data_IF_619261355340
#
_entry.id   IF_619261355340
#
_cell.length_a   1.000
_cell.length_b   1.000
_cell.length_c   1.000
_cell.angle_alpha   90.00
_cell.angle_beta   90.00
_cell.angle_gamma   90.00
#
_symmetry.space_group_name_H-M   'P 1'
#
loop_
_entity.id
_entity.type
_entity.pdbx_description
1 polymer ?
#
# COMPACT_ATOMS: atom_id res chain seq x y z
N UNK A 1 15.28 26.83 28.89
CA UNK A 1 14.49 27.11 27.59
C UNK A 1 14.31 26.00 26.67
N UNK A 2 12.70 25.73 26.76
CA UNK A 2 12.71 24.32 26.11
C UNK A 2 11.94 24.99 24.51
N UNK A 3 12.60 24.87 23.61
CA UNK A 3 12.94 25.21 22.61
C UNK A 3 11.20 24.85 22.13
N UNK A 4 10.08 26.36 21.87
CA UNK A 4 9.00 26.05 21.12
C UNK A 4 9.17 26.11 19.68
N UNK A 5 8.82 24.54 19.34
CA UNK A 5 9.21 24.33 18.10
C UNK A 5 7.51 24.38 17.29
N UNK A 6 7.37 25.97 17.37
CA UNK A 6 6.12 26.54 16.98
C UNK A 6 6.04 26.56 15.01
N UNK A 7 7.54 26.29 14.57
CA UNK A 7 7.75 26.59 13.49
C UNK A 7 8.69 25.96 13.08
N UNK A 8 8.86 25.29 11.76
CA UNK A 8 9.97 24.59 11.15
C UNK A 8 11.49 25.96 10.88
N UNK A 9 12.28 25.95 11.49
CA UNK A 9 13.33 26.87 10.85
C UNK A 9 13.60 27.17 9.13
N UNK A 10 13.16 26.12 8.38
CA UNK A 10 13.19 25.75 7.14
C UNK A 10 12.44 26.74 6.20
N UNK A 11 10.88 27.21 7.11
CA UNK A 11 10.37 28.31 6.63
C UNK A 11 10.74 29.71 6.23
N UNK A 12 11.81 29.51 7.29
CA UNK A 12 12.09 31.26 7.22
C UNK A 12 13.43 31.02 6.02
N UNK A 13 13.97 29.61 5.53
CA UNK A 13 14.57 29.91 4.37
C UNK A 13 14.02 30.18 3.09
N UNK A 14 12.68 30.08 2.86
CA UNK A 14 11.86 29.72 1.56
C UNK A 14 11.50 31.15 1.80
N UNK A 15 10.34 31.76 2.80
CA UNK A 15 9.48 32.57 3.01
C UNK A 15 9.80 33.82 3.61
N UNK A 16 11.41 33.78 4.06
CA UNK A 16 11.64 34.78 5.13
C UNK A 16 11.63 36.17 4.72
N UNK A 17 11.37 36.45 3.21
CA UNK A 17 11.46 37.92 2.70
C UNK A 17 9.71 37.43 2.29
N UNK A 18 9.15 38.85 2.12
CA UNK A 18 7.91 38.85 0.90
C UNK A 18 8.01 38.36 -0.16
N UNK A 19 8.93 39.39 -1.01
CA UNK A 19 9.28 38.92 -2.15
C UNK A 19 9.79 37.39 -2.57
N UNK A 20 10.07 36.70 -1.48
CA UNK A 20 10.06 35.30 -1.95
C UNK A 20 9.02 34.38 -1.71
N UNK A 21 7.92 35.29 -1.25
CA UNK A 21 6.54 34.45 -1.36
C UNK A 21 6.10 34.77 -2.44
N UNK A 22 5.89 35.73 -3.05
CA UNK A 22 5.20 36.74 -3.99
C UNK A 22 6.29 35.65 -5.41
N UNK A 23 7.22 35.94 -5.36
CA UNK A 23 7.94 35.20 -6.39
C UNK A 23 7.44 33.88 -6.70
N UNK A 24 7.37 32.82 -5.44
CA UNK A 24 6.86 31.45 -5.64
C UNK A 24 5.45 31.36 -6.24
N UNK A 25 5.02 32.66 -5.30
CA UNK A 25 3.22 32.13 -6.08
C UNK A 25 2.93 32.42 -7.08
N UNK A 26 3.90 33.80 -8.00
CA UNK A 26 4.02 33.49 -9.55
C UNK A 26 4.08 32.58 -10.37
N UNK A 27 5.41 32.21 -9.75
CA UNK A 27 6.24 30.95 -10.65
C UNK A 27 5.08 29.74 -10.08
N UNK A 28 4.55 29.19 -9.70
CA UNK A 28 3.16 28.30 -9.27
C UNK A 28 2.27 28.27 -10.05
N UNK A 29 1.72 29.78 -10.33
CA UNK A 29 1.01 30.14 -10.95
C UNK A 29 -0.82 30.06 -9.61
N UNK A 30 -0.76 30.20 -8.56
CA UNK A 30 -1.39 30.16 -7.74
C UNK A 30 -2.65 30.77 -7.55
N UNK A 31 -4.15 29.82 -7.49
CA UNK A 31 -5.05 30.91 -8.01
C UNK A 31 -6.25 30.67 -6.54
N UNK A 32 -7.12 31.22 -6.20
CA UNK A 32 -7.71 31.62 -5.04
C UNK A 32 -9.42 31.30 -5.27
N UNK A 33 -10.09 30.50 -4.36
CA UNK A 33 -11.31 30.49 -4.59
C UNK A 33 -12.11 31.92 -4.47
N UNK A 34 -12.94 31.99 -5.84
CA UNK A 34 -13.75 33.39 -5.68
C UNK A 34 -14.26 34.29 -4.89
N UNK A 35 -13.80 35.45 -4.55
CA UNK A 35 -14.36 36.02 -3.05
C UNK A 35 -13.75 35.88 -1.75
N UNK A 36 -12.59 34.87 -1.58
CA UNK A 36 -11.98 34.43 -0.62
C UNK A 36 -11.02 35.52 -0.08
N UNK A 37 -10.46 36.99 -1.63
CA UNK A 37 -9.59 37.75 -0.60
C UNK A 37 -10.03 38.85 -0.66
N UNK A 38 -11.25 38.71 -0.84
CA UNK A 38 -12.00 39.67 -0.04
C UNK A 38 -13.41 39.44 1.14
N UNK A 39 -13.29 38.22 1.23
CA UNK A 39 -13.40 37.81 2.33
C UNK A 39 -12.75 38.20 3.71
N UNK A 40 -11.38 38.00 3.40
CA UNK A 40 -10.19 38.15 4.15
C UNK A 40 -10.03 39.53 5.27
N UNK A 41 -10.72 40.60 3.95
CA UNK A 41 -10.26 41.69 4.64
C UNK A 41 -11.58 42.46 5.41
N UNK A 42 -12.42 41.45 5.15
CA UNK A 42 -14.01 42.19 5.68
C UNK A 42 -13.84 42.23 7.50
N UNK A 43 -14.77 42.72 8.31
CA UNK A 43 -14.12 42.87 9.96
C UNK A 43 -15.05 41.69 10.37
N UNK A 44 -16.48 41.27 9.66
CA UNK A 44 -16.63 39.62 9.94
C UNK A 44 -16.53 38.21 9.18
N UNK A 45 -16.10 37.30 9.74
CA UNK A 45 -16.38 36.29 9.36
C UNK A 45 -17.16 36.02 8.00
N UNK A 46 -17.39 35.26 7.30
CA UNK A 46 -17.95 35.15 5.96
C UNK A 46 -18.52 33.89 7.02
N UNK A 47 -20.15 33.68 6.62
CA UNK A 47 -21.08 32.28 6.81
C UNK A 47 -20.29 30.97 6.37
N UNK A 48 -20.99 30.08 6.99
CA UNK A 48 -20.76 28.65 6.33
C UNK A 48 -20.98 28.32 4.91
N UNK A 49 -21.87 29.18 4.72
CA UNK A 49 -21.89 28.72 3.28
C UNK A 49 -21.70 29.41 1.80
N UNK A 50 -20.09 30.36 2.32
CA UNK A 50 -19.52 30.92 1.52
C UNK A 50 -18.55 29.54 1.11
N UNK A 51 -18.12 28.64 1.84
CA UNK A 51 -17.39 27.80 1.63
C UNK A 51 -17.98 26.45 1.06
N UNK A 52 -19.14 26.57 0.64
CA UNK A 52 -20.49 25.51 -0.22
C UNK A 52 -20.25 25.81 -1.68
N UNK A 53 -19.83 27.13 -1.71
CA UNK A 53 -19.64 28.07 -3.31
C UNK A 53 -18.66 27.99 -3.81
N UNK A 54 -17.33 27.35 -2.82
CA UNK A 54 -16.11 27.00 -3.73
C UNK A 54 -16.10 25.76 -4.64
N UNK A 55 -15.38 25.90 -5.07
CA UNK A 55 -15.05 24.57 -6.43
C UNK A 55 -14.62 23.13 -5.88
N UNK A 56 -14.63 22.45 -6.86
CA UNK A 56 -14.54 20.83 -5.94
C UNK A 56 -12.99 20.44 -6.22
N UNK A 57 -12.56 19.88 -5.90
CA UNK A 57 -11.40 18.88 -5.96
C UNK A 57 -11.13 18.73 -7.65
N UNK A 58 -10.18 18.70 -8.00
CA UNK A 58 -9.91 19.04 -9.61
C UNK A 58 -8.55 17.70 -9.46
N UNK A 59 -8.22 16.97 -10.17
CA UNK A 59 -7.14 16.09 -10.73
C UNK A 59 -6.09 17.11 -10.86
N UNK A 60 -4.70 16.94 -11.03
CA UNK A 60 -3.28 17.76 -11.54
C UNK A 60 -3.47 18.65 -11.00
N UNK A 61 -4.34 19.08 -9.60
CA UNK A 61 -3.56 20.61 -8.93
C UNK A 61 -3.35 20.06 -7.17
N UNK A 62 -1.88 20.95 -6.80
CA UNK A 62 -1.75 20.99 -5.66
C UNK A 62 -2.42 22.16 -5.38
N UNK A 63 -2.72 21.75 -3.98
CA UNK A 63 -3.11 23.74 -3.03
C UNK A 63 -3.63 23.15 -2.08
N UNK A 64 -4.78 23.65 -0.95
CA UNK A 64 -5.25 23.73 0.06
C UNK A 64 -6.75 23.85 -0.60
N UNK A 65 -7.83 22.52 0.81
CA UNK A 65 -9.31 22.03 0.48
C UNK A 65 -9.62 22.43 1.87
N UNK A 66 -10.35 22.56 2.07
CA UNK A 66 -11.39 23.00 3.15
C UNK A 66 -12.95 21.34 3.03
N UNK A 67 -12.59 21.08 4.19
CA UNK A 67 -13.30 19.48 4.39
C UNK A 67 -14.54 20.29 5.78
N UNK A 68 -15.84 19.81 5.29
CA UNK A 68 -16.89 20.34 6.02
C UNK A 68 -17.85 19.20 6.33
N UNK A 69 -18.09 18.87 7.75
CA UNK A 69 -18.77 18.12 8.55
C UNK A 69 -20.09 18.75 8.98
N UNK A 70 -20.49 17.99 8.51
CA UNK A 70 -22.50 18.20 9.63
C UNK A 70 -23.30 17.08 9.96
N UNK A 71 -23.97 16.97 10.94
CA UNK A 71 -24.61 15.73 11.70
C UNK A 71 -25.39 15.66 10.76
N UNK A 72 -26.06 14.20 10.27
CA UNK A 72 -26.74 13.49 9.25
C UNK A 72 -27.96 14.28 9.55
N UNK A 73 -28.70 14.07 11.02
CA UNK A 73 -29.92 14.30 11.47
C UNK A 73 -30.52 15.55 11.54
N UNK A 74 -30.81 16.14 10.84
CA UNK A 74 -31.37 17.79 10.65
C UNK A 74 -32.18 18.89 11.88
N UNK A 75 -32.52 17.71 12.86
CA UNK A 75 -32.55 18.62 14.31
C UNK A 75 -30.77 18.87 14.78
N UNK A 76 -30.53 17.15 14.83
CA UNK A 76 -28.87 17.68 15.53
C UNK A 76 -28.19 18.86 14.39
N UNK A 77 -28.33 18.69 13.33
CA UNK A 77 -27.93 19.98 12.48
C UNK A 77 -27.49 21.76 12.80
N UNK A 78 -29.25 21.73 13.10
CA UNK A 78 -29.41 22.98 14.07
C UNK A 78 -28.87 23.16 15.56
N UNK A 79 -28.77 21.84 15.93
CA UNK A 79 -28.22 22.61 17.41
C UNK A 79 -26.53 22.19 17.78
N UNK A 80 -25.90 21.81 16.29
CA UNK A 80 -24.54 21.25 16.62
C UNK A 80 -23.89 22.10 15.76
N UNK A 81 -23.18 22.76 15.59
CA UNK A 81 -22.28 23.49 14.78
C UNK A 81 -21.23 23.13 13.95
N UNK A 82 -21.83 23.17 12.64
CA UNK A 82 -20.31 22.36 11.63
C UNK A 82 -18.94 22.37 12.17
N UNK A 83 -18.45 21.22 11.75
CA UNK A 83 -16.93 20.58 12.02
C UNK A 83 -16.37 21.49 10.32
N UNK A 84 -15.20 22.47 10.58
CA UNK A 84 -14.48 22.64 9.85
C UNK A 84 -12.90 22.33 9.84
N UNK A 85 -12.59 21.84 8.53
CA UNK A 85 -10.78 21.38 8.50
C UNK A 85 -10.44 21.89 7.46
N UNK A 86 -9.09 22.38 7.12
CA UNK A 86 -8.59 22.83 5.89
C UNK A 86 -7.13 22.02 6.11
N UNK A 87 -7.00 21.14 4.98
CA UNK A 87 -5.98 20.55 4.61
C UNK A 87 -5.56 20.20 3.60
N UNK A 88 -4.34 20.30 2.94
CA UNK A 88 -3.50 20.23 1.91
C UNK A 88 -3.23 19.17 0.82
N UNK A 89 -3.46 18.96 -0.24
CA UNK A 89 -3.45 18.13 -1.56
C UNK A 89 -2.02 18.07 -2.11
N UNK A 90 -0.57 17.59 -1.68
CA UNK A 90 0.49 17.45 -2.43
C UNK A 90 1.05 16.47 -2.90
N UNK A 91 0.43 15.32 -3.32
CA UNK A 91 0.09 13.70 -3.97
C UNK A 91 1.28 13.78 -4.55
N UNK A 92 2.55 13.77 -5.19
CA UNK A 92 3.28 13.53 -6.63
C UNK A 92 3.32 12.36 -6.85
N UNK A 93 1.69 11.57 -7.28
CA UNK A 93 1.72 10.14 -7.40
C UNK A 93 1.82 10.03 -8.77
N UNK A 94 2.61 8.66 -9.54
CA UNK A 94 2.67 8.97 -10.92
C UNK A 94 1.46 9.18 -12.27
N UNK A 95 -0.18 9.26 -11.70
CA UNK A 95 -1.04 9.96 -11.85
C UNK A 95 -1.56 10.84 -11.55
N UNK A 96 -1.17 12.13 -11.25
CA UNK A 96 -0.96 13.43 -11.00
C UNK A 96 -2.59 13.61 -10.38
N UNK A 97 -2.31 12.91 -9.38
CA UNK A 97 -3.92 13.43 -8.63
C UNK A 97 -4.18 14.36 -7.45
N UNK A 98 -3.23 14.19 -6.85
CA UNK A 98 -2.85 16.28 -6.47
C UNK A 98 -3.87 16.07 -5.46
N UNK A 99 -4.67 16.82 -4.89
CA UNK A 99 -5.58 17.55 -3.85
C UNK A 99 -6.69 16.17 -4.21
N UNK A 100 -7.80 15.61 -5.55
CA UNK A 100 -8.16 14.59 -5.69
C UNK A 100 -7.88 13.90 -5.09
N UNK A 101 -6.73 12.74 -5.07
CA UNK A 101 -6.32 12.26 -4.39
C UNK A 101 -6.53 12.21 -2.76
N UNK A 102 -6.10 13.29 -2.40
CA UNK A 102 -5.93 13.13 -0.74
C UNK A 102 -7.63 13.47 -0.50
N UNK A 103 -8.53 14.14 -1.33
CA UNK A 103 -9.60 14.49 -1.18
C UNK A 103 -10.59 13.02 -0.97
N UNK A 104 -10.43 12.57 -2.11
CA UNK A 104 -10.69 10.76 -2.03
C UNK A 104 -10.37 9.96 -1.31
N UNK A 105 -9.24 9.69 -0.60
CA UNK A 105 -9.57 8.85 0.56
C UNK A 105 -10.23 9.30 1.75
N UNK A 106 -10.50 9.95 1.82
CA UNK A 106 -12.13 10.57 3.21
C UNK A 106 -13.11 10.11 2.65
N UNK A 107 -13.84 9.73 0.97
CA UNK A 107 -14.49 8.99 0.82
C UNK A 107 -14.68 7.80 0.80
N UNK A 108 -14.01 7.06 0.43
CA UNK A 108 -13.70 5.40 0.11
C UNK A 108 -13.42 5.05 1.90
N UNK A 109 -13.09 4.82 2.63
CA UNK A 109 -12.41 3.92 3.84
C UNK A 109 -12.31 4.68 4.86
N UNK A 110 -12.21 6.32 4.88
CA UNK A 110 -12.32 6.86 6.35
C UNK A 110 -10.71 6.35 6.96
N UNK A 111 -10.03 5.65 6.41
CA UNK A 111 -9.21 5.23 7.01
C UNK A 111 -7.99 5.59 7.22
N UNK A 112 -7.40 7.28 6.32
CA UNK A 112 -6.60 8.49 6.27
C UNK A 112 -7.44 9.77 7.11
N UNK A 113 -8.53 9.57 7.77
CA UNK A 113 -8.65 11.03 8.26
C UNK A 113 -7.93 11.61 9.64
N UNK A 114 -7.58 12.98 9.18
CA UNK A 114 -7.15 13.09 10.42
C UNK A 114 -8.02 13.03 12.25
N UNK A 115 -7.78 12.29 12.71
CA UNK A 115 -7.86 11.78 14.30
C UNK A 115 -8.94 12.96 14.50
N UNK A 116 -9.04 13.89 14.67
CA UNK A 116 -10.48 15.08 15.25
C UNK A 116 -11.33 14.58 13.84
N UNK A 117 -10.98 14.46 12.60
CA UNK A 117 -11.98 14.23 11.94
C UNK A 117 -12.73 12.31 11.86
N UNK A 118 -11.88 11.75 12.23
CA UNK A 118 -12.07 10.11 12.55
C UNK A 118 -13.07 10.20 13.84
N UNK A 119 -13.03 10.96 15.18
CA UNK A 119 -13.50 10.54 15.82
C UNK A 119 -14.94 11.51 15.53
N UNK A 120 -14.98 12.44 15.20
CA UNK A 120 -16.33 13.08 15.10
C UNK A 120 -17.37 12.31 13.86
N UNK A 121 -16.63 11.63 12.91
CA UNK A 121 -17.38 10.87 11.83
C UNK A 121 -17.82 9.63 12.81
N UNK A 122 -16.64 8.87 13.18
CA UNK A 122 -16.99 7.53 13.99
C UNK A 122 -17.69 7.51 15.37
N UNK A 123 -17.40 8.35 16.01
CA UNK A 123 -17.84 8.60 17.46
C UNK A 123 -19.00 9.09 18.01
N UNK A 124 -18.83 10.99 17.00
CA UNK A 124 -20.19 11.90 17.31
C UNK A 124 -21.27 11.49 16.06
N UNK A 125 -20.74 10.65 15.31
CA UNK A 125 -22.08 10.56 14.07
C UNK A 125 -22.20 11.61 13.17
N UNK A 126 -20.85 12.63 12.87
CA UNK A 126 -20.96 14.16 11.76
C UNK A 126 -20.39 13.07 10.57
N UNK A 127 -20.88 13.89 9.31
CA UNK A 127 -20.26 13.08 8.33
C UNK A 127 -19.70 14.28 7.61
N UNK A 128 -18.75 13.68 6.62
CA UNK A 128 -18.64 14.79 5.45
C UNK A 128 -19.40 15.11 4.76
N UNK A 129 -20.04 16.45 4.61
CA UNK A 129 -20.80 16.86 3.44
C UNK A 129 -20.48 17.52 2.31
N UNK A 130 -19.36 18.23 2.29
CA UNK A 130 -18.57 19.08 1.31
C UNK A 130 -16.83 18.99 1.57
N UNK A 131 -16.12 19.00 0.05
CA UNK A 131 -14.76 18.60 0.38
C UNK A 131 -14.69 19.84 -1.02
N UNK A 132 -13.99 21.08 -0.72
CA UNK A 132 -14.29 22.19 -1.43
C UNK A 132 -12.76 22.94 -1.61
N UNK A 133 -11.88 23.36 -3.03
CA UNK A 133 -10.81 23.88 -2.79
C UNK A 133 -10.79 25.50 -2.76
N UNK A 134 -9.36 25.58 -1.38
CA UNK A 134 -9.92 27.29 -0.99
C UNK A 134 -8.79 28.05 -1.63
N UNK A 135 -7.54 27.44 -2.54
CA UNK A 135 -6.71 27.78 -3.38
C UNK A 135 -5.76 26.98 -4.01
N UNK A 136 -5.22 27.05 -5.01
CA UNK A 136 -4.71 25.92 -5.84
C UNK A 136 -3.57 26.41 -6.87
N UNK A 137 -2.67 25.58 -7.24
CA UNK A 137 -2.03 25.34 -8.49
C UNK A 137 -1.91 24.34 -9.28
N UNK A 138 -1.25 24.10 -10.04
CA UNK A 138 -0.81 22.89 -11.26
C UNK A 138 0.23 22.26 -10.20
N UNK A 139 0.58 21.19 -10.76
CA UNK A 139 1.41 20.28 -10.03
C UNK A 139 2.34 20.81 -10.34
N UNK A 140 3.51 21.25 -9.09
CA UNK A 140 4.61 22.21 -9.41
C UNK A 140 5.94 21.81 -10.35
N UNK A 141 6.82 22.14 -11.36
CA UNK A 141 7.74 21.63 -11.94
C UNK A 141 8.60 21.00 -10.45
N UNK A 142 9.67 20.12 -10.71
CA UNK A 142 10.32 19.52 -10.01
C UNK A 142 11.10 20.40 -9.43
N UNK A 143 11.93 21.19 -10.13
CA UNK A 143 12.39 22.07 -9.03
C UNK A 143 11.89 23.44 -8.13
N UNK A 144 10.75 23.46 -8.29
CA UNK A 144 10.07 24.56 -7.78
C UNK A 144 8.86 23.78 -6.36
N UNK A 145 8.67 22.30 -6.31
CA UNK A 145 8.31 21.86 -5.58
C UNK A 145 8.49 22.11 -4.33
N UNK A 146 9.98 22.01 -3.75
CA UNK A 146 10.08 22.13 -2.30
C UNK A 146 9.80 23.21 -1.82
N UNK A 147 9.66 24.59 -2.18
CA UNK A 147 9.44 25.58 -2.85
C UNK A 147 8.23 25.85 -2.17
N UNK A 148 7.14 25.30 -3.02
CA UNK A 148 5.73 25.23 -3.57
C UNK A 148 4.83 24.95 -2.56
N UNK A 149 5.85 23.57 -1.63
CA UNK A 149 5.31 22.72 -0.67
C UNK A 149 5.56 23.73 0.48
N UNK A 150 6.07 24.39 0.64
CA UNK A 150 6.59 25.61 1.83
C UNK A 150 5.38 26.21 1.96
N UNK A 151 5.33 26.91 0.38
CA UNK A 151 4.33 27.96 0.47
C UNK A 151 2.86 27.22 0.62
N UNK A 152 2.42 26.10 0.44
CA UNK A 152 1.30 25.59 0.34
C UNK A 152 0.95 25.21 2.14
N UNK A 153 2.24 24.58 2.79
CA UNK A 153 1.97 24.48 3.76
C UNK A 153 2.18 25.86 5.03
N UNK A 154 2.82 27.15 4.90
CA UNK A 154 2.45 28.17 5.30
C UNK A 154 1.18 29.03 5.50
N UNK A 155 0.38 28.90 3.33
CA UNK A 155 -0.50 29.50 3.16
C UNK A 155 -1.75 28.20 4.30
N UNK A 156 -1.73 27.25 4.38
CA UNK A 156 -2.44 26.03 4.84
C UNK A 156 -2.55 26.92 6.83
N UNK A 157 -1.53 26.65 7.19
CA UNK A 157 -1.26 27.30 8.98
C UNK A 157 -2.21 28.82 8.77
N UNK A 158 -2.10 29.62 7.28
CA UNK A 158 -2.49 31.20 8.29
C UNK A 158 -3.61 30.97 7.59
N UNK A 159 -4.43 30.54 6.44
CA UNK A 159 -5.71 30.48 6.54
C UNK A 159 -6.37 29.62 7.82
N UNK A 160 -5.84 28.52 8.44
CA UNK A 160 -6.15 27.89 9.66
C UNK A 160 -6.65 28.23 11.01
N UNK A 161 -5.48 29.52 10.82
CA UNK A 161 -5.52 30.27 12.16
C UNK A 161 -6.64 31.53 11.61
N UNK A 162 -6.48 31.85 10.45
CA UNK A 162 -7.63 32.75 10.35
C UNK A 162 -9.20 32.63 10.54
N UNK A 163 -9.48 31.51 9.52
CA UNK A 163 -10.43 30.79 9.82
C UNK A 163 -10.87 30.46 11.25
N UNK A 164 -10.18 29.82 12.20
CA UNK A 164 -9.94 29.38 13.87
C UNK A 164 -10.79 27.82 13.41
N UNK A 165 -10.03 27.62 12.19
CA UNK A 165 -10.43 25.70 11.99
C UNK A 165 -9.15 24.66 13.26
N UNK A 166 -8.50 25.01 13.60
CA UNK A 166 -7.53 24.88 14.82
C UNK A 166 -8.05 24.82 15.98
N UNK A 167 -7.63 23.91 16.31
CA UNK A 167 -8.15 23.88 18.31
C UNK A 167 -7.18 24.83 18.95
N UNK A 168 -8.16 25.24 20.37
CA UNK A 168 -7.21 26.67 20.63
C UNK A 168 -6.21 25.74 21.59
N UNK A 169 -4.96 26.35 20.83
CA UNK A 169 -3.76 25.99 21.54
C UNK A 169 -3.37 27.32 22.97
N UNK A 170 -2.09 26.43 23.65
CA UNK A 170 -1.30 27.49 24.36
C UNK A 170 -0.71 28.80 24.23
N UNK A 171 -0.27 28.52 22.86
CA UNK A 171 0.25 29.46 22.01
C UNK A 171 -0.28 30.37 21.17
N UNK A 172 -2.08 30.42 20.82
CA UNK A 172 -2.54 31.49 20.27
C UNK A 172 -2.97 32.97 21.17
N UNK A 173 -2.00 33.26 22.16
CA UNK A 173 -2.29 34.23 22.59
C UNK A 173 -1.09 35.25 22.11
N UNK A 174 0.24 34.47 21.21
CA UNK A 174 1.01 35.29 20.25
C UNK A 174 0.75 35.76 19.73
N UNK A 175 -0.40 35.31 18.45
CA UNK A 175 -0.57 35.44 17.08
C UNK A 175 -2.26 36.10 17.06
N UNK A 176 -3.09 36.05 18.24
CA UNK A 176 -4.60 36.52 18.31
C UNK A 176 -4.57 37.68 17.65
N UNK A 177 -3.98 38.37 17.81
CA UNK A 177 -3.82 39.75 17.55
C UNK A 177 -3.83 40.38 16.23
N UNK A 178 -3.23 39.17 15.47
CA UNK A 178 -2.78 39.24 13.62
C UNK A 178 -3.78 38.60 13.02
N UNK A 179 -4.95 38.31 13.87
CA UNK A 179 -6.12 37.51 13.14
C UNK A 179 -7.26 38.27 12.92
N UNK A 180 -8.08 38.53 12.06
CA UNK A 180 -9.18 39.28 11.67
C UNK A 180 -10.16 38.99 12.38
N UNK A 181 -10.72 37.69 12.81
CA UNK A 181 -11.55 37.34 13.61
C UNK A 181 -11.57 36.23 15.01
N UNK A 182 -11.96 36.01 15.59
CA UNK A 182 -12.33 35.50 17.22
C UNK A 182 -12.74 34.27 17.14
N UNK A 183 -12.32 33.47 17.78
CA UNK A 183 -13.03 32.04 17.93
C UNK A 183 -14.52 31.79 18.28
N UNK A 184 -14.89 33.08 18.87
CA UNK A 184 -15.99 33.22 19.07
C UNK A 184 -17.35 33.66 18.06
N UNK A 185 -16.50 34.51 17.13
CA UNK A 185 -17.17 35.36 16.01
C UNK A 185 -17.58 34.18 14.77
N UNK A 186 -16.87 32.97 14.43
CA UNK A 186 -17.29 31.75 13.45
C UNK A 186 -18.55 30.86 14.05
N UNK A 187 -19.21 30.79 13.03
CA UNK A 187 -19.99 29.42 12.81
C UNK A 187 -19.80 27.95 12.77
N UNK A 188 -18.63 28.29 12.90
CA UNK A 188 -18.40 26.49 12.67
C UNK A 188 -17.09 25.87 13.99
N UNK A 189 -16.67 24.62 14.50
CA UNK A 189 -15.57 24.24 15.04
C UNK A 189 -14.56 23.72 14.32
N UNK A 190 -13.63 23.79 15.20
CA UNK A 190 -12.19 23.24 15.14
C UNK A 190 -12.25 22.13 14.42
N UNK A 191 -11.24 21.37 12.96
CA UNK A 191 -11.45 20.23 12.68
C UNK A 191 -9.74 20.07 13.02
N UNK A 192 -8.97 21.14 12.71
CA UNK A 192 -7.47 20.76 12.96
C UNK A 192 -6.93 20.65 14.59
N UNK A 193 -5.78 19.65 14.41
CA UNK A 193 -5.24 19.75 16.08
C UNK A 193 -3.75 19.96 15.94
N UNK A 194 -3.23 20.85 14.95
CA UNK A 194 -1.50 21.27 15.13
C UNK A 194 -1.69 22.27 13.36
N UNK A 195 -0.83 22.92 13.84
CA UNK A 195 -0.16 23.82 12.86
C UNK A 195 1.08 23.19 11.80
N UNK A 196 0.06 23.75 10.31
CA UNK A 196 0.75 22.90 9.09
C UNK A 196 2.31 23.40 8.91
N UNK A 197 2.49 24.48 9.76
CA UNK A 197 4.50 25.03 9.44
C UNK A 197 5.34 23.91 10.88
N UNK A 198 4.61 23.09 11.13
CA UNK A 198 5.71 22.51 12.12
C UNK A 198 6.16 21.23 11.29
N UNK A 199 5.27 21.04 10.02
CA UNK A 199 5.48 19.94 9.40
C UNK A 199 7.13 20.32 8.62
N UNK A 200 7.68 19.17 8.19
CA UNK A 200 8.95 18.90 7.39
C UNK A 200 8.83 18.74 6.03
N UNK A 201 8.98 20.03 5.02
CA UNK A 201 8.68 20.10 3.87
C UNK A 201 9.63 19.00 3.12
N UNK A 202 9.51 18.56 1.76
CA UNK A 202 9.84 16.91 1.19
C UNK A 202 11.00 18.30 0.35
N UNK A 203 11.83 16.85 -0.02
CA UNK A 203 12.63 17.61 -1.00
C UNK A 203 14.16 18.34 0.04
N UNK A 204 14.96 18.50 -1.15
CA UNK A 204 16.26 19.17 -0.42
C UNK A 204 16.21 20.72 -1.38
N UNK A 205 16.17 21.75 -0.55
CA UNK A 205 16.74 22.84 -1.19
C UNK A 205 17.47 23.32 -1.73
N UNK A 206 18.74 22.62 -1.15
CA UNK A 206 20.36 22.60 -1.45
C UNK A 206 20.78 22.25 -2.65
N UNK A 207 19.69 21.15 -3.75
CA UNK A 207 19.95 20.73 -4.72
C UNK A 207 19.40 21.80 -6.14
N UNK A 208 20.72 21.05 -7.23
CA UNK A 208 20.59 22.02 -8.49
C UNK A 208 19.30 21.88 -8.91
N UNK A 209 18.67 22.41 -9.74
CA UNK A 209 17.02 22.13 -10.91
C UNK A 209 17.53 20.75 -11.34
N UNK A 210 18.87 20.56 -12.05
CA UNK A 210 19.33 19.46 -13.05
C UNK A 210 19.54 18.31 -11.98
N UNK A 211 19.90 18.27 -10.56
CA UNK A 211 19.86 16.77 -9.78
C UNK A 211 18.24 16.50 -9.31
N UNK A 212 17.76 17.66 -8.76
CA UNK A 212 16.05 17.45 -9.05
C UNK A 212 15.71 16.65 -9.65
N UNK A 213 15.88 17.47 -11.34
CA UNK A 213 15.11 16.34 -12.37
C UNK A 213 15.63 15.38 -12.35
N UNK A 214 16.50 14.79 -12.45
CA UNK A 214 17.80 13.78 -12.27
C UNK A 214 16.80 12.78 -11.11
N UNK A 215 16.38 13.38 -9.86
CA UNK A 215 15.59 12.60 -9.11
C UNK A 215 14.28 11.65 -9.13
N UNK A 216 13.46 13.09 -9.91
CA UNK A 216 12.15 13.18 -10.22
C UNK A 216 12.32 11.72 -11.25
N UNK A 217 13.22 12.17 -12.56
CA UNK A 217 12.75 10.60 -13.36
C UNK A 217 13.19 9.61 -12.37
N UNK A 218 14.17 9.58 -11.38
CA UNK A 218 14.23 8.14 -10.86
C UNK A 218 13.16 7.81 -9.82
N UNK A 219 12.07 8.91 -9.38
CA UNK A 219 11.35 8.82 -8.57
C UNK A 219 9.80 8.13 -9.11
N UNK A 220 9.62 8.67 -10.28
CA UNK A 220 9.12 7.83 -11.32
C UNK A 220 8.99 6.82 -11.96
N UNK A 221 10.03 6.34 -12.26
CA UNK A 221 10.34 4.87 -12.67
C UNK A 221 10.50 4.01 -11.16
N UNK A 222 10.85 4.50 -10.13
CA UNK A 222 10.33 3.46 -9.01
C UNK A 222 9.47 3.39 -9.04
N UNK A 223 8.17 4.09 -9.16
CA UNK A 223 6.95 4.34 -8.76
C UNK A 223 6.07 3.46 -9.59
N UNK A 224 6.32 3.39 -10.74
CA UNK A 224 5.83 2.55 -11.75
C UNK A 224 6.42 1.17 -11.81
N UNK A 225 7.26 1.09 -11.24
CA UNK A 225 7.63 -0.33 -10.72
C UNK A 225 7.24 -0.91 -9.77
N UNK A 226 7.06 0.21 -8.54
CA UNK A 226 6.37 -0.70 -7.48
C UNK A 226 4.69 -0.62 -7.61
N UNK A 227 4.18 0.28 -8.74
CA UNK A 227 2.69 0.02 -9.02
C UNK A 227 3.15 -1.07 -9.84
N UNK A 228 3.53 -1.59 -10.96
CA UNK A 228 2.86 -2.89 -11.77
C UNK A 228 3.50 -4.33 -10.60
N UNK A 229 4.90 -4.15 -9.91
CA UNK A 229 4.88 -5.28 -8.46
C UNK A 229 3.04 -5.38 -7.65
N UNK A 230 2.63 -4.05 -7.40
CA UNK A 230 1.55 -4.12 -6.61
C UNK A 230 0.61 -5.27 -7.40
N UNK A 231 0.00 -4.02 -8.39
CA UNK A 231 -0.72 -5.02 -8.95
C UNK A 231 -0.45 -6.65 -9.68
N UNK A 232 0.52 -6.73 -10.18
CA UNK A 232 0.84 -8.50 -10.46
C UNK A 232 0.76 -9.55 -8.87
N UNK A 233 0.61 -8.70 -7.98
CA UNK A 233 0.66 -9.09 -6.59
C UNK A 233 -0.71 -9.12 -6.26
N UNK A 234 -1.90 -8.32 -6.65
CA UNK A 234 -3.46 -8.15 -6.33
C UNK A 234 -3.72 -9.07 -7.52
N UNK A 235 -3.55 -9.30 -8.33
CA UNK A 235 -3.81 -10.24 -9.54
C UNK A 235 -3.21 -11.89 -9.17
N UNK A 236 -2.39 -11.91 -8.79
CA UNK A 236 -2.34 -13.18 -7.69
C UNK A 236 -3.01 -13.72 -6.59
N UNK A 237 -3.23 -12.52 -5.86
CA UNK A 237 -4.40 -12.80 -4.66
C UNK A 237 -5.64 -13.26 -5.53
N UNK A 238 -6.17 -12.42 -6.16
CA UNK A 238 -7.38 -12.42 -7.24
C UNK A 238 -7.24 -14.00 -7.47
N UNK A 239 -6.42 -14.55 -8.08
CA UNK A 239 -6.33 -16.03 -8.90
C UNK A 239 -5.65 -17.38 -7.55
N UNK A 240 -5.27 -16.92 -6.52
CA UNK A 240 -5.10 -17.56 -5.36
C UNK A 240 -6.47 -17.85 -5.11
N UNK A 241 -7.20 -17.13 -4.46
CA UNK A 241 -8.92 -17.08 -4.21
C UNK A 241 -9.39 -17.81 -5.22
N UNK A 242 -9.41 -17.73 -6.28
CA UNK A 242 -10.24 -18.61 -7.42
C UNK A 242 -9.68 -20.29 -7.64
N UNK A 243 -8.55 -20.49 -7.11
CA UNK A 243 -8.19 -21.59 -7.11
C UNK A 243 -8.37 -22.02 -5.83
N UNK A 244 -8.46 -21.81 -4.66
CA UNK A 244 -8.95 -21.89 -3.20
C UNK A 244 -10.27 -22.33 -3.65
N UNK A 245 -11.17 -21.22 -4.38
CA UNK A 245 -12.20 -21.51 -4.37
C UNK A 245 -12.87 -22.85 -5.11
N UNK A 246 -12.20 -23.14 -6.28
CA UNK A 246 -12.10 -24.04 -6.83
C UNK A 246 -11.93 -25.69 -6.37
N UNK A 247 -10.86 -25.57 -5.66
CA UNK A 247 -10.11 -26.63 -4.96
C UNK A 247 -11.67 -27.43 -4.13
N UNK A 248 -11.82 -26.14 -3.25
CA UNK A 248 -13.63 -26.47 -2.38
C UNK A 248 -14.05 -27.40 -3.18
N UNK A 249 -14.47 -26.26 -4.23
CA UNK A 249 -16.00 -27.04 -5.17
C UNK A 249 -15.65 -28.40 -5.51
N UNK A 250 -13.91 -28.73 -6.45
CA UNK A 250 -13.86 -29.90 -6.53
C UNK A 250 -14.19 -31.62 -5.34
N UNK A 251 -13.68 -30.48 -4.29
CA UNK A 251 -13.80 -31.83 -3.42
C UNK A 251 -15.26 -32.13 -2.59
N UNK A 252 -16.04 -31.00 -2.90
CA UNK A 252 -17.48 -30.97 -2.38
C UNK A 252 -18.02 -32.23 -3.50
N UNK A 253 -17.79 -31.83 -4.52
CA UNK A 253 -18.04 -32.40 -6.17
C UNK A 253 -17.53 -33.91 -5.67
N UNK A 254 -16.55 -34.47 -5.29
CA UNK A 254 -16.14 -35.74 -5.35
C UNK A 254 -16.49 -36.64 -4.18
N UNK A 255 -16.84 -35.88 -2.67
CA UNK A 255 -17.59 -36.00 -1.37
C UNK A 255 -19.25 -36.18 -1.55
N UNK A 256 -19.39 -35.78 -2.57
CA UNK A 256 -21.28 -35.87 -3.27
C UNK A 256 -21.60 -37.26 -4.05
N UNK A 257 -20.29 -37.19 -4.79
CA UNK A 257 -20.22 -38.31 -5.55
C UNK A 257 -20.95 -37.76 -6.81
N UNK A 258 -21.03 -36.92 -7.36
CA UNK A 258 -22.06 -36.26 -8.40
C UNK A 258 -21.71 -36.44 -9.86
N UNK A 259 -20.24 -36.81 -9.87
CA UNK A 259 -19.81 -37.53 -11.05
C UNK A 259 -19.83 -38.90 -10.65
N UNK A 260 -20.24 -39.87 -10.48
CA UNK A 260 -19.73 -41.23 -10.17
C UNK A 260 -19.63 -42.34 -11.66
N UNK A 261 -19.00 -43.24 -11.54
CA UNK A 261 -19.35 -44.23 -12.17
C UNK A 261 -19.23 -45.81 -11.74
N UNK A 262 -20.49 -46.17 -11.28
CA UNK A 262 -21.08 -47.32 -10.44
C UNK A 262 -20.25 -48.73 -11.19
N UNK A 263 -19.65 -49.16 -12.40
CA UNK A 263 -19.63 -50.15 -12.71
C UNK A 263 -17.69 -50.06 -12.07
N UNK A 264 -17.07 -49.07 -11.81
CA UNK A 264 -16.11 -48.81 -11.63
C UNK A 264 -15.39 -48.51 -10.02
N UNK A 265 -16.88 -47.76 -9.33
CA UNK A 265 -16.73 -47.45 -7.47
C UNK A 265 -15.82 -46.52 -7.79
N UNK A 266 -15.84 -45.17 -8.76
CA UNK A 266 -14.91 -44.01 -8.64
C UNK A 266 -15.54 -42.90 -9.02
N UNK A 267 -15.54 -41.74 -8.09
CA UNK A 267 -15.93 -40.59 -8.09
C UNK A 267 -14.76 -39.55 -9.37
N UNK A 268 -15.45 -38.88 -10.02
CA UNK A 268 -14.66 -37.76 -10.48
C UNK A 268 -14.78 -36.53 -10.59
N UNK A 269 -13.98 -35.29 -10.56
CA UNK A 269 -13.74 -34.17 -10.11
C UNK A 269 -14.69 -33.02 -10.99
N UNK A 270 -15.50 -33.99 -12.30
CA UNK A 270 -16.32 -33.29 -13.35
C UNK A 270 -17.25 -34.33 -14.22
N UNK A 271 -17.72 -33.84 -15.10
CA UNK A 271 -18.62 -34.70 -15.46
C UNK A 271 -17.75 -34.38 -17.14
N UNK A 272 -17.27 -34.13 -17.87
CA UNK A 272 -16.13 -34.02 -18.69
C UNK A 272 -14.40 -35.32 -18.71
N UNK A 273 -14.72 -35.68 -17.03
CA UNK A 273 -14.00 -36.26 -16.99
C UNK A 273 -14.27 -37.83 -16.06
N UNK A 274 -15.49 -37.63 -16.45
CA UNK A 274 -16.43 -39.22 -16.27
C UNK A 274 -16.85 -39.21 -17.72
N UNK A 275 -17.21 -38.74 -18.32
CA UNK A 275 -17.12 -38.84 -19.99
C UNK A 275 -16.34 -39.17 -20.47
N UNK A 276 -14.48 -38.79 -20.51
CA UNK A 276 -13.48 -39.46 -21.02
C UNK A 276 -13.68 -40.84 -20.34
N UNK A 277 -13.66 -41.08 -18.84
CA UNK A 277 -13.99 -42.35 -18.14
C UNK A 277 -14.60 -43.63 -18.76
N UNK A 278 -15.80 -43.44 -19.06
CA UNK A 278 -16.98 -43.58 -19.89
C UNK A 278 -16.42 -44.69 -21.08
N UNK A 279 -15.42 -43.37 -21.78
CA UNK A 279 -15.02 -43.75 -23.27
C UNK A 279 -13.81 -44.64 -23.08
N UNK A 280 -13.08 -44.72 -22.31
CA UNK A 280 -11.84 -45.26 -21.79
C UNK A 280 -11.75 -46.88 -22.07
N UNK A 281 -10.64 -47.90 -22.68
CA UNK A 281 -10.41 -48.80 -22.81
C UNK A 281 -11.08 -49.59 -21.20
N UNK A 282 -10.55 -49.46 -20.11
CA UNK A 282 -10.22 -49.34 -18.92
C UNK A 282 -11.85 -49.56 -18.29
N UNK A 283 -12.94 -48.49 -18.52
CA UNK A 283 -13.99 -48.22 -18.27
C UNK A 283 -14.83 -49.41 -19.21
N UNK A 284 -14.63 -49.84 -20.28
CA UNK A 284 -15.37 -51.25 -21.35
C UNK A 284 -14.70 -52.69 -20.69
N UNK A 285 -13.63 -52.63 -19.98
CA UNK A 285 -13.20 -53.97 -19.37
C UNK A 285 -13.18 -53.84 -18.24
N UNK A 286 -13.72 -53.48 -17.00
CA UNK A 286 -14.27 -53.26 -15.89
C UNK A 286 -15.94 -53.84 -16.27
N UNK A 287 -16.61 -53.05 -17.21
CA UNK A 287 -18.41 -53.78 -17.58
C UNK A 287 -18.10 -54.82 -17.86
N UNK A 288 -17.34 -55.85 -19.26
CA UNK A 288 -17.15 -57.09 -19.55
C UNK A 288 -16.72 -57.59 -18.58
N UNK A 289 -16.71 -56.86 -17.17
CA UNK A 289 -15.35 -58.25 -15.75
C UNK A 289 -14.55 -58.52 -16.16
N UNK A 290 -13.93 -58.20 -17.00
CA UNK A 290 -12.46 -58.35 -17.32
C UNK A 290 -11.52 -57.81 -16.35
N UNK A 291 -11.32 -58.57 -15.17
CA UNK A 291 -10.31 -58.42 -13.92
C UNK A 291 -8.89 -58.46 -14.71
N UNK A 292 -8.13 -57.42 -15.05
CA UNK A 292 -6.87 -56.99 -15.10
C UNK A 292 -6.09 -57.61 -13.83
N UNK A 293 -5.40 -58.90 -14.82
CA UNK A 293 -4.18 -59.13 -13.34
C UNK A 293 -3.93 -57.90 -12.39
N UNK A 294 -3.94 -57.60 -11.39
CA UNK A 294 -3.97 -57.02 -10.26
C UNK A 294 -2.57 -57.38 -10.46
N UNK A 295 -2.14 -55.79 -11.18
CA UNK A 295 -0.46 -55.50 -11.16
C UNK A 295 0.27 -55.95 -9.83
N UNK A 296 0.66 -57.23 -9.55
CA UNK A 296 0.80 -57.59 -8.37
C UNK A 296 1.53 -57.09 -7.30
N UNK A 297 0.90 -56.70 -6.23
CA UNK A 297 1.45 -56.47 -5.10
C UNK A 297 2.89 -56.08 -5.07
N UNK A 298 3.62 -57.71 -5.01
CA UNK A 298 4.05 -58.32 -6.07
C UNK A 298 4.94 -57.75 -6.52
N UNK A 299 4.95 -57.27 -7.78
CA UNK A 299 5.66 -56.50 -8.79
C UNK A 299 6.01 -55.31 -8.37
N UNK A 300 4.99 -54.44 -7.82
CA UNK A 300 5.04 -53.30 -7.79
C UNK A 300 6.33 -53.73 -6.60
N UNK A 301 6.39 -54.34 -5.14
CA UNK A 301 6.53 -54.37 -3.73
C UNK A 301 8.03 -54.66 -4.72
N UNK A 302 8.26 -55.40 -5.53
CA UNK A 302 9.50 -56.26 -6.51
C UNK A 302 10.21 -54.56 -6.26
N UNK A 303 9.70 -54.00 -7.58
CA UNK A 303 10.32 -53.00 -7.80
C UNK A 303 10.30 -51.53 -6.59
N UNK A 304 9.56 -51.60 -5.95
CA UNK A 304 9.69 -50.50 -4.74
C UNK A 304 11.23 -50.79 -4.32
N UNK A 305 11.38 -52.03 -3.78
CA UNK A 305 12.51 -53.09 -2.66
C UNK A 305 13.51 -52.72 -3.77
N UNK A 306 13.34 -53.08 -5.07
CA UNK A 306 14.79 -52.67 -6.13
C UNK A 306 15.09 -50.91 -5.84
N UNK A 307 14.08 -50.27 -6.13
CA UNK A 307 14.74 -48.71 -6.02
C UNK A 307 14.93 -48.40 -4.81
N UNK A 308 14.89 -48.90 -3.82
CA UNK A 308 15.18 -48.52 -2.22
C UNK A 308 16.56 -49.64 -2.15
N UNK A 309 16.39 -50.87 -2.41
CA UNK A 309 18.10 -51.11 -2.37
C UNK A 309 18.90 -50.56 -3.01
N UNK A 310 18.84 -49.90 -4.49
CA UNK A 310 19.73 -49.32 -4.93
C UNK A 310 19.70 -47.81 -4.94
N UNK A 311 19.15 -47.15 -3.98
CA UNK A 311 19.51 -45.94 -3.32
C UNK A 311 20.04 -46.03 -2.35
N UNK A 312 19.92 -47.50 -1.23
CA UNK A 312 20.82 -47.56 -0.40
C UNK A 312 21.96 -47.78 -0.73
N UNK A 313 22.60 -48.43 -1.53
CA UNK A 313 23.52 -48.94 -2.54
C UNK A 313 24.19 -47.58 -3.05
N UNK A 314 23.74 -46.71 -3.28
CA UNK A 314 23.75 -44.96 -4.14
C UNK A 314 24.40 -45.86 -5.68
N UNK A 315 23.75 -46.68 -6.19
CA UNK A 315 24.01 -47.39 -7.46
C UNK A 315 24.28 -46.57 -8.78
N UNK A 316 23.21 -45.74 -8.55
CA UNK A 316 22.70 -44.47 -9.32
C UNK A 316 22.86 -42.73 -8.41
N UNK A 317 24.11 -42.18 -8.31
CA UNK A 317 24.06 -41.49 -7.08
C UNK A 317 24.89 -40.43 -7.89
N UNK A 318 24.65 -39.23 -7.83
CA UNK A 318 25.13 -37.30 -7.83
C UNK A 318 25.65 -37.49 -6.64
N UNK A 319 27.42 -37.37 -6.83
CA UNK A 319 28.10 -36.75 -5.67
C UNK A 319 28.29 -35.50 -5.49
N UNK A 320 27.92 -34.75 -6.96
CA UNK A 320 27.99 -32.86 -6.26
C UNK A 320 26.93 -32.48 -5.86
N UNK A 321 25.61 -33.58 -6.14
CA UNK A 321 24.46 -32.84 -5.92
C UNK A 321 23.75 -33.11 -4.34
N UNK A 322 25.10 -34.53 -4.26
CA UNK A 322 24.39 -35.50 -2.86
C UNK A 322 22.88 -36.01 -3.31
N UNK A 323 22.50 -36.46 -4.80
CA UNK A 323 21.29 -37.40 -4.95
C UNK A 323 21.15 -38.63 -5.19
N UNK A 324 20.63 -39.19 -5.20
CA UNK A 324 19.98 -40.63 -5.65
C UNK A 324 19.16 -40.59 -6.81
N UNK A 325 19.59 -41.19 -7.91
CA UNK A 325 18.31 -41.79 -9.20
C UNK A 325 17.94 -42.69 -9.22
N UNK A 326 16.86 -43.24 -9.61
CA UNK A 326 16.02 -44.25 -9.57
C UNK A 326 16.75 -45.36 -10.62
N UNK A 327 17.27 -44.81 -11.88
CA UNK A 327 18.09 -45.48 -12.93
C UNK A 327 19.43 -44.78 -13.36
N UNK A 328 20.17 -45.37 -14.56
CA UNK A 328 20.99 -44.83 -14.94
C UNK A 328 20.45 -43.73 -15.75
N UNK A 329 19.95 -43.77 -16.91
CA UNK A 329 18.93 -42.75 -17.56
C UNK A 329 18.65 -41.10 -16.88
N UNK A 330 17.86 -41.44 -15.57
CA UNK A 330 17.58 -40.37 -14.98
C UNK A 330 19.16 -40.36 -13.93
N UNK A 331 20.22 -40.71 -14.12
CA UNK A 331 21.24 -39.73 -13.64
C UNK A 331 21.89 -39.70 -14.95
N UNK A 332 21.96 -39.43 -15.89
CA UNK A 332 22.32 -39.26 -17.31
C UNK A 332 22.09 -37.59 -17.37
N UNK A 333 20.39 -37.95 -17.45
CA UNK A 333 19.89 -36.59 -17.43
C UNK A 333 19.65 -35.72 -16.67
N UNK A 334 20.50 -36.10 -15.26
CA UNK A 334 20.41 -35.30 -14.12
C UNK A 334 21.40 -34.69 -14.62
N UNK A 335 22.71 -35.06 -14.69
CA UNK A 335 24.21 -34.28 -14.89
C UNK A 335 23.76 -33.86 -16.00
N UNK A 336 23.18 -33.73 -17.17
CA UNK A 336 23.18 -33.47 -18.74
C UNK A 336 22.01 -32.05 -19.15
N UNK A 337 21.11 -32.16 -18.11
CA UNK A 337 19.91 -31.67 -18.42
C UNK A 337 19.03 -30.69 -16.81
N UNK A 338 19.50 -31.00 -15.72
CA UNK A 338 19.14 -30.20 -14.62
C UNK A 338 20.01 -29.28 -13.90
N UNK A 339 19.65 -27.99 -14.69
CA UNK A 339 20.11 -26.50 -14.55
C UNK A 339 20.81 -26.16 -13.12
N UNK A 340 19.85 -26.96 -11.80
CA UNK A 340 20.69 -27.18 -10.56
C UNK A 340 21.79 -28.01 -10.33
N UNK A 341 21.97 -29.38 -10.94
CA UNK A 341 23.10 -29.39 -11.44
C UNK A 341 24.50 -28.72 -11.94
N UNK A 342 23.74 -28.45 -13.23
CA UNK A 342 24.80 -27.17 -13.90
C UNK A 342 25.50 -26.41 -13.11
N UNK A 343 24.82 -25.35 -12.50
CA UNK A 343 24.84 -24.80 -11.43
C UNK A 343 25.98 -25.26 -10.07
N UNK A 344 25.70 -26.13 -9.59
CA UNK A 344 26.19 -26.79 -8.46
C UNK A 344 27.72 -27.23 -9.64
N UNK A 345 28.25 -27.44 -10.60
CA UNK A 345 29.11 -28.13 -11.28
C UNK A 345 29.90 -27.00 -11.60
N UNK A 346 28.93 -25.37 -11.78
CA UNK A 346 29.59 -24.31 -11.57
C UNK A 346 30.37 -23.58 -10.70
N UNK A 347 29.41 -23.68 -9.62
CA UNK A 347 30.25 -23.78 -8.54
C UNK A 347 31.57 -24.07 -8.21
N UNK A 348 31.58 -25.68 -7.99
CA UNK A 348 32.59 -26.48 -7.90
C UNK A 348 33.71 -25.79 -8.81
N UNK A 349 33.84 -25.48 -10.03
CA UNK A 349 34.74 -24.78 -10.69
C UNK A 349 35.14 -23.87 -10.38
N UNK A 350 34.81 -22.98 -9.42
CA UNK A 350 34.43 -21.63 -9.32
C UNK A 350 35.37 -21.79 -8.03
N UNK A 351 35.51 -22.64 -7.23
CA UNK A 351 35.76 -23.15 -5.51
C UNK A 351 34.59 -22.67 -4.28
N UNK A 352 32.94 -22.35 -5.27
CA UNK A 352 32.40 -21.88 -4.56
C UNK A 352 31.67 -23.53 -3.54
N UNK A 353 30.99 -23.26 -2.31
CA UNK A 353 29.94 -24.63 -1.68
C UNK A 353 29.05 -24.55 -3.00
N UNK A 354 28.65 -26.06 -3.47
CA UNK A 354 27.06 -26.32 -3.95
C UNK A 354 26.13 -25.76 -3.29
N UNK A 355 25.14 -25.60 -3.71
CA UNK A 355 24.21 -24.86 -3.24
C UNK A 355 23.23 -25.41 -1.88
N UNK A 356 23.34 -27.24 -1.95
CA UNK A 356 22.87 -27.92 -0.88
C UNK A 356 23.71 -27.44 0.38
N UNK A 357 24.93 -27.66 -0.17
CA UNK A 357 25.63 -27.03 1.31
C UNK A 357 25.80 -25.78 1.93
N UNK A 358 25.36 -24.89 1.25
CA UNK A 358 25.10 -23.38 1.58
C UNK A 358 23.94 -23.79 2.05
N UNK A 359 22.89 -24.20 1.38
CA UNK A 359 21.48 -24.69 2.33
C UNK A 359 21.84 -24.81 3.72
N UNK A 360 22.32 -25.76 3.58
CA UNK A 360 22.91 -26.70 5.21
C UNK A 360 23.29 -25.88 6.42
N UNK A 361 24.52 -24.86 5.61
CA UNK A 361 25.43 -24.05 6.28
C UNK A 361 24.53 -22.94 6.64
N UNK A 362 23.52 -22.15 6.68
CA UNK A 362 22.48 -21.72 6.72
C UNK A 362 21.56 -21.75 7.59
N UNK A 363 21.14 -23.32 8.07
CA UNK A 363 20.73 -23.61 8.31
C UNK A 363 20.81 -24.05 9.75
N UNK A 364 22.07 -25.00 10.00
CA UNK A 364 22.85 -24.84 11.03
C UNK A 364 23.34 -23.54 11.82
N UNK A 365 23.44 -22.34 10.85
CA UNK A 365 23.86 -20.97 11.65
C UNK A 365 22.44 -20.70 12.68
N UNK A 366 21.44 -20.69 11.98
CA UNK A 366 20.22 -20.42 12.22
C UNK A 366 19.39 -21.60 13.27
N UNK A 367 20.08 -22.18 13.62
CA UNK A 367 19.75 -23.06 14.87
C UNK A 367 20.69 -23.00 16.28
N UNK A 368 22.13 -22.39 15.61
CA UNK A 368 22.96 -21.79 16.70
C UNK A 368 22.38 -20.23 16.99
N UNK A 369 21.96 -19.73 16.38
CA UNK A 369 21.43 -18.28 17.05
C UNK A 369 19.88 -18.46 17.51
N UNK A 370 18.77 -19.03 17.29
CA UNK A 370 17.85 -19.31 18.14
C UNK A 370 18.08 -20.13 20.00
N UNK A 371 19.37 -20.45 20.31
CA UNK A 371 19.12 -20.57 21.79
C UNK A 371 20.23 -19.74 22.21
N UNK A 372 20.73 -19.19 21.31
CA UNK A 372 21.57 -17.60 22.02
C UNK A 372 20.71 -16.39 22.58
N UNK A 373 19.70 -16.29 22.63
CA UNK A 373 18.71 -14.75 22.40
C UNK A 373 17.90 -14.76 23.57
N UNK A 374 17.82 -15.58 24.04
CA UNK A 374 16.99 -15.74 25.53
C UNK A 374 17.39 -15.42 26.86
N UNK A 375 18.13 -14.88 27.49
CA UNK A 375 18.77 -14.84 28.55
C UNK A 375 19.28 -12.97 28.23
N UNK A 376 18.60 -11.77 29.02
CA UNK A 376 19.01 -10.51 29.66
C UNK A 376 18.49 -9.38 28.61
N UNK A 377 17.42 -8.87 29.28
CA UNK A 377 16.91 -7.67 29.57
C UNK A 377 16.04 -7.61 30.73
N UNK A 378 16.49 -7.61 32.19
CA UNK A 378 16.00 -7.16 33.33
C UNK A 378 15.47 -5.57 32.79
N UNK A 379 14.42 -5.63 33.75
CA UNK A 379 13.65 -4.34 34.47
C UNK A 379 14.78 -3.52 35.41
N UNK A 380 15.14 -2.28 34.89
CA UNK A 380 15.39 -1.46 36.14
C UNK A 380 14.96 -0.12 36.24
N UNK A 381 14.48 0.31 37.19
CA UNK A 381 13.44 1.71 37.65
C UNK A 381 14.17 2.80 36.78
#
# INVERSE_FOLDING_TARGET
MTSNKTCNTVFQTILGRRSDLDSIADAVGLEWAPGLLDALVQPTPPPLSFFLSFPEPRNGLWGIYVVILQKKARKLRKQSKAISYFGSGKANDVRGAGIRKRTNTYKDDFTYLPDMLFKAVHQEGYTITHVRMVCWMPIPAPALRARAEGLVLALECSLSMTFRVIRPMKSDSQYDHLLPWTAASVEWRPGCSHYSMIERIRGDLKMSAEEIAIIDVQRKARAKEYHRKYDANIQKNIDDKKRATNHVSRNRILEEKRFYCDPCDHSYKGERALADHLKSDKHRDAIKGVQKPVNTTAKYARRKAARAARAAARTYYCSLCDQTCDDQTALDKHNTSNKWHMENVAAQAAGLPTRKRYLKAQAARREVDVDGESKGLGKTL
#
